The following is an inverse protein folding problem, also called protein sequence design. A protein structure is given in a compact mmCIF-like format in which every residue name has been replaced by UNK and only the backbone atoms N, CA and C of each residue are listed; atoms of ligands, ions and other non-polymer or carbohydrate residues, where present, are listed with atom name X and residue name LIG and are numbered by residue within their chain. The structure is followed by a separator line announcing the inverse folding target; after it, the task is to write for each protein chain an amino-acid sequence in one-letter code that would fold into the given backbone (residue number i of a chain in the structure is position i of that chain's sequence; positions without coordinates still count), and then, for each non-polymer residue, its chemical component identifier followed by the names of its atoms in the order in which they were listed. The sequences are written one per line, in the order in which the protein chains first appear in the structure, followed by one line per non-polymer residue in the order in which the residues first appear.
data_IF_786125426773
#
_entry.id   IF_786125426773
#
_cell.length_a   1.000
_cell.length_b   1.000
_cell.length_c   1.000
_cell.angle_alpha   90.00
_cell.angle_beta   90.00
_cell.angle_gamma   90.00
#
_symmetry.space_group_name_H-M   'P 1'
#
loop_
_entity.id
_entity.type
_entity.pdbx_description
1 polymer ?
#
# COMPACT_ATOMS: atom_id res chain seq x y z
N UNK A 1 -5.18 112.98 -9.58
CA UNK A 1 -5.09 111.54 -9.39
C UNK A 1 -5.24 110.30 -7.96
N UNK A 2 -6.39 109.30 -8.48
CA UNK A 2 -7.27 108.79 -7.75
C UNK A 2 -6.24 107.36 -7.06
N UNK A 3 -6.10 107.39 -5.70
CA UNK A 3 -5.75 106.42 -5.49
C UNK A 3 -6.71 105.18 -5.10
N UNK A 4 -6.96 104.27 -5.48
CA UNK A 4 -7.88 103.39 -4.94
C UNK A 4 -7.51 102.40 -4.37
N UNK A 5 -8.33 102.35 -3.16
CA UNK A 5 -8.16 101.61 -1.92
C UNK A 5 -8.87 99.93 -2.49
N UNK A 6 -8.20 99.05 -2.07
CA UNK A 6 -8.76 97.47 -2.20
C UNK A 6 -9.51 97.34 -1.39
N UNK A 7 -10.60 96.69 -1.62
CA UNK A 7 -11.44 96.28 -0.30
C UNK A 7 -11.37 95.30 0.51
N UNK A 8 -11.93 95.74 1.89
CA UNK A 8 -11.45 94.72 3.01
C UNK A 8 -11.66 93.07 2.87
N UNK A 9 -10.57 92.17 2.98
CA UNK A 9 -10.52 90.71 2.57
C UNK A 9 -11.66 90.14 3.98
N UNK A 10 -12.97 89.32 3.37
CA UNK A 10 -13.54 88.93 4.21
C UNK A 10 -12.67 87.59 5.02
N UNK A 11 -12.93 87.20 5.87
CA UNK A 11 -12.48 86.39 7.20
C UNK A 11 -13.06 85.09 6.91
N UNK A 12 -12.74 84.64 5.97
CA UNK A 12 -13.08 83.17 5.51
C UNK A 12 -13.17 82.22 6.62
N UNK A 13 -14.26 82.36 7.18
CA UNK A 13 -14.87 81.73 8.63
C UNK A 13 -14.02 79.86 7.92
N UNK A 14 -13.42 79.25 8.92
CA UNK A 14 -12.85 77.91 8.90
C UNK A 14 -14.22 77.22 8.88
N UNK A 15 -14.24 76.25 7.75
CA UNK A 15 -14.58 75.46 7.61
C UNK A 15 -14.87 74.33 8.92
N UNK A 16 -15.85 73.62 9.35
CA UNK A 16 -16.02 72.40 10.39
C UNK A 16 -15.00 71.88 10.03
N UNK A 17 -13.44 71.28 10.90
CA UNK A 17 -13.27 70.35 10.99
C UNK A 17 -14.36 69.02 11.01
N UNK A 18 -14.69 68.16 10.10
CA UNK A 18 -15.25 66.49 9.89
C UNK A 18 -14.54 65.98 10.99
N UNK A 19 -14.98 65.40 12.44
CA UNK A 19 -14.15 64.54 13.06
C UNK A 19 -14.37 63.09 12.16
N UNK A 20 -13.30 62.83 11.96
CA UNK A 20 -12.80 61.28 11.51
C UNK A 20 -13.89 60.36 12.72
N UNK A 21 -14.38 59.67 12.34
CA UNK A 21 -15.57 58.18 13.39
C UNK A 21 -13.63 57.82 14.34
N UNK A 22 -13.50 58.17 15.24
CA UNK A 22 -12.29 56.63 15.65
C UNK A 22 -13.09 55.85 16.51
N UNK A 23 -12.95 54.65 15.56
CA UNK A 23 -13.50 53.70 16.66
C UNK A 23 -13.71 52.46 15.70
N UNK A 24 -12.58 51.88 15.11
CA UNK A 24 -12.61 50.35 14.49
C UNK A 24 -13.21 49.29 15.69
N UNK A 25 -14.33 48.95 15.69
CA UNK A 25 -14.72 47.86 16.45
C UNK A 25 -14.41 46.45 15.72
N UNK A 26 -14.07 45.56 15.98
CA UNK A 26 -14.20 43.75 15.41
C UNK A 26 -15.80 44.23 14.88
N UNK A 27 -16.46 44.39 15.54
CA UNK A 27 -18.12 44.30 15.53
C UNK A 27 -18.72 45.21 14.42
N UNK A 28 -17.25 45.88 13.63
CA UNK A 28 -18.10 46.48 12.39
C UNK A 28 -17.45 45.60 11.37
N UNK A 29 -16.38 44.75 11.53
CA UNK A 29 -16.33 43.92 10.68
C UNK A 29 -17.15 42.61 10.35
N UNK A 30 -17.80 42.41 11.37
CA UNK A 30 -18.83 41.52 11.35
C UNK A 30 -20.31 41.47 10.67
N UNK A 31 -20.29 42.84 10.71
CA UNK A 31 -21.33 43.46 9.91
C UNK A 31 -21.36 43.70 8.56
N UNK A 32 -20.13 44.08 8.46
CA UNK A 32 -19.69 44.92 6.60
C UNK A 32 -19.78 42.93 6.45
N UNK A 33 -19.04 41.81 6.90
CA UNK A 33 -18.95 40.64 6.49
C UNK A 33 -20.41 39.67 6.01
N UNK A 34 -20.96 40.09 6.84
CA UNK A 34 -22.47 39.23 6.45
C UNK A 34 -23.42 40.44 5.27
N UNK A 35 -22.96 41.28 5.95
CA UNK A 35 -23.53 42.37 4.50
C UNK A 35 -23.30 41.45 2.89
N UNK A 36 -22.12 41.59 2.80
CA UNK A 36 -21.05 41.21 1.41
C UNK A 36 -21.56 39.46 1.29
N UNK A 37 -22.01 38.55 2.39
CA UNK A 37 -22.10 37.62 2.32
C UNK A 37 -23.68 37.47 1.46
N UNK A 38 -24.73 38.19 1.91
CA UNK A 38 -25.81 38.48 1.65
C UNK A 38 -26.01 39.02 0.38
N UNK A 39 -25.04 40.09 -0.04
CA UNK A 39 -24.80 39.95 -1.41
C UNK A 39 -24.63 39.31 -2.27
N UNK A 40 -23.34 38.47 -2.28
CA UNK A 40 -22.76 37.74 -2.66
C UNK A 40 -23.69 36.44 -2.92
N UNK A 41 -24.26 35.82 -2.07
CA UNK A 41 -25.91 34.92 -2.09
C UNK A 41 -26.89 35.28 -3.15
N UNK A 42 -27.14 36.52 -3.25
CA UNK A 42 -28.44 37.12 -4.04
C UNK A 42 -27.58 37.41 -5.43
N UNK A 43 -26.49 37.88 -5.60
CA UNK A 43 -25.43 37.94 -7.23
C UNK A 43 -25.27 36.44 -7.03
N UNK A 44 -25.12 35.60 -6.59
CA UNK A 44 -25.37 33.86 -7.08
C UNK A 44 -26.94 33.45 -7.88
N UNK A 45 -27.75 34.17 -7.14
CA UNK A 45 -29.24 33.57 -6.84
C UNK A 45 -29.52 33.99 -8.11
N UNK A 46 -29.03 35.27 -8.49
CA UNK A 46 -29.79 36.04 -10.26
C UNK A 46 -29.14 35.65 -11.08
N UNK A 47 -27.79 34.90 -11.14
CA UNK A 47 -26.84 34.09 -12.31
C UNK A 47 -26.85 32.77 -12.26
N UNK A 48 -28.12 32.23 -11.90
CA UNK A 48 -28.03 30.18 -11.40
C UNK A 48 -26.98 30.01 -12.08
N UNK A 49 -27.12 29.92 -13.54
CA UNK A 49 -26.81 29.20 -14.54
C UNK A 49 -25.13 29.20 -14.24
N UNK A 50 -24.57 30.41 -14.54
CA UNK A 50 -23.01 30.80 -14.28
C UNK A 50 -22.67 30.43 -13.17
N UNK A 51 -22.96 30.46 -11.97
CA UNK A 51 -22.39 29.87 -10.64
C UNK A 51 -22.41 28.57 -10.71
N UNK A 52 -23.69 27.86 -11.35
CA UNK A 52 -23.89 26.45 -11.59
C UNK A 52 -22.23 25.66 -11.73
N UNK A 53 -22.07 26.58 -13.18
CA UNK A 53 -21.17 25.99 -14.24
C UNK A 53 -19.74 26.15 -13.85
N UNK A 54 -19.61 27.49 -12.97
CA UNK A 54 -18.40 27.22 -12.46
C UNK A 54 -17.93 26.84 -11.00
N UNK A 55 -19.34 26.44 -10.40
CA UNK A 55 -19.26 25.19 -9.32
C UNK A 55 -18.52 24.15 -9.65
N UNK A 56 -19.63 23.53 -11.34
CA UNK A 56 -19.07 22.75 -11.26
C UNK A 56 -17.84 22.09 -11.79
N UNK A 57 -17.46 23.35 -12.66
CA UNK A 57 -15.96 23.46 -13.13
C UNK A 57 -14.91 22.85 -12.02
N UNK A 58 -15.17 23.91 -11.14
CA UNK A 58 -14.25 23.41 -9.94
C UNK A 58 -14.00 22.23 -8.80
N UNK A 59 -15.62 21.56 -8.76
CA UNK A 59 -15.82 20.17 -7.98
C UNK A 59 -15.32 19.19 -8.94
N UNK A 60 -15.25 19.44 -10.35
CA UNK A 60 -14.84 18.44 -10.91
C UNK A 60 -12.82 18.10 -11.29
N UNK A 61 -12.44 19.30 -11.38
CA UNK A 61 -11.05 19.65 -11.39
C UNK A 61 -10.76 19.31 -9.63
N UNK A 62 -10.93 19.41 -8.86
CA UNK A 62 -10.74 19.25 -7.57
C UNK A 62 -10.61 17.49 -7.28
N UNK A 63 -12.48 17.36 -7.64
CA UNK A 63 -12.30 15.86 -7.88
C UNK A 63 -11.59 14.89 -8.81
N UNK A 64 -10.95 15.25 -10.10
CA UNK A 64 -10.10 14.75 -10.43
C UNK A 64 -8.66 14.81 -10.01
N UNK A 65 -7.88 15.78 -9.27
CA UNK A 65 -6.46 15.65 -8.64
C UNK A 65 -6.60 14.72 -7.43
N UNK A 66 -7.93 14.98 -6.31
CA UNK A 66 -8.12 14.16 -5.43
C UNK A 66 -7.55 12.65 -5.96
N UNK A 67 -8.76 12.26 -7.07
CA UNK A 67 -8.95 10.87 -7.33
C UNK A 67 -7.61 10.31 -8.10
N UNK A 68 -6.49 11.23 -9.00
CA UNK A 68 -5.51 10.64 -9.18
C UNK A 68 -4.71 10.38 -8.36
N UNK A 69 -4.66 11.61 -7.43
CA UNK A 69 -3.48 11.02 -5.87
C UNK A 69 -4.09 9.84 -5.13
N UNK A 70 -4.88 9.32 -4.84
CA UNK A 70 -5.70 8.51 -3.96
C UNK A 70 -5.30 7.01 -5.01
N UNK A 71 -5.72 6.74 -6.10
CA UNK A 71 -4.94 5.93 -6.99
C UNK A 71 -3.59 5.86 -6.97
N UNK A 72 -2.86 6.90 -7.16
CA UNK A 72 -1.44 6.36 -7.41
C UNK A 72 -1.07 6.04 -5.67
N UNK A 73 -1.46 6.61 -4.66
CA UNK A 73 -1.22 6.47 -3.68
C UNK A 73 -1.67 4.72 -3.13
N UNK A 74 -2.47 4.57 -3.57
CA UNK A 74 -3.44 2.81 -3.48
C UNK A 74 -2.36 2.01 -4.41
N UNK A 75 -2.00 2.42 -5.48
CA UNK A 75 -1.21 1.78 -6.03
C UNK A 75 0.39 2.08 -5.60
N UNK A 76 1.17 2.52 -5.29
CA UNK A 76 2.50 2.57 -4.64
C UNK A 76 2.33 1.40 -3.35
N UNK A 77 0.86 1.63 -2.77
CA UNK A 77 1.24 0.64 -1.64
C UNK A 77 0.99 -0.99 -1.90
N UNK A 78 0.42 -0.82 -3.11
CA UNK A 78 0.71 -2.52 -3.45
C UNK A 78 1.69 -2.59 -4.15
N UNK A 79 2.39 -1.86 -4.59
CA UNK A 79 3.95 -2.32 -5.12
C UNK A 79 4.73 -2.48 -3.98
N UNK A 80 5.03 -2.07 -2.80
CA UNK A 80 5.42 -1.73 -1.88
C UNK A 80 5.22 -2.78 -1.15
N UNK A 81 3.96 -3.66 -1.10
CA UNK A 81 3.69 -4.70 -0.27
C UNK A 81 4.14 -6.00 -1.21
N UNK A 82 3.71 -5.69 -2.34
CA UNK A 82 4.62 -6.74 -3.45
C UNK A 82 6.17 -7.45 -2.79
N UNK A 83 6.87 -5.76 -3.21
CA UNK A 83 8.15 -6.21 -2.77
C UNK A 83 8.45 -6.26 -1.53
N UNK A 84 7.59 -6.24 -0.27
CA UNK A 84 8.24 -6.37 0.75
C UNK A 84 7.66 -7.99 1.10
N UNK A 85 6.80 -8.49 0.32
CA UNK A 85 6.48 -9.97 0.42
C UNK A 85 7.52 -10.86 -0.31
N UNK A 86 8.17 -10.27 -1.40
CA UNK A 86 9.09 -10.90 -2.20
C UNK A 86 10.78 -10.96 -1.26
N UNK A 87 10.73 -10.54 -0.28
CA UNK A 87 11.93 -10.34 0.71
C UNK A 87 12.82 -9.23 0.27
N UNK A 88 13.19 -7.89 0.62
CA UNK A 88 14.04 -7.18 0.41
C UNK A 88 15.34 -7.37 0.51
N UNK A 89 15.98 -8.45 1.36
CA UNK A 89 17.34 -9.01 2.48
C UNK A 89 17.23 -10.34 1.40
N UNK A 90 16.39 -11.21 0.58
CA UNK A 90 17.07 -12.46 -0.38
C UNK A 90 17.64 -12.53 -1.36
N UNK A 91 18.30 -13.05 -1.10
CA UNK A 91 19.50 -13.82 -2.56
C UNK A 91 18.82 -14.99 -3.14
N UNK A 92 18.40 -15.14 -4.77
CA UNK A 92 17.99 -16.58 -5.00
C UNK A 92 19.55 -16.70 -5.56
N UNK A 93 19.80 -18.21 -5.36
CA UNK A 93 21.02 -18.63 -6.12
C UNK A 93 20.90 -19.34 -7.46
N UNK A 94 20.52 -19.74 -8.84
CA UNK A 94 20.30 -20.63 -9.73
C UNK A 94 21.14 -21.32 -9.64
N UNK A 95 21.00 -22.52 -10.46
CA UNK A 95 22.45 -22.95 -10.91
C UNK A 95 22.25 -22.68 -12.54
N UNK A 96 22.85 -22.28 -13.23
CA UNK A 96 23.51 -21.68 -14.81
C UNK A 96 24.08 -20.85 -14.88
N UNK A 97 24.41 -20.65 -16.33
CA UNK A 97 25.02 -19.03 -16.60
C UNK A 97 24.28 -17.83 -16.74
N UNK A 98 22.63 -18.05 -16.95
CA UNK A 98 22.07 -16.61 -16.94
C UNK A 98 20.68 -17.37 -16.56
N UNK A 99 20.22 -16.34 -16.27
CA UNK A 99 18.76 -16.24 -15.17
C UNK A 99 17.72 -17.03 -16.42
N UNK A 100 17.25 -18.32 -16.09
CA UNK A 100 16.27 -19.50 -17.04
C UNK A 100 17.06 -20.25 -17.94
N UNK A 101 18.42 -20.21 -17.50
CA UNK A 101 19.05 -21.47 -18.13
C UNK A 101 18.68 -22.40 -17.59
N UNK A 102 17.91 -23.42 -18.14
CA UNK A 102 17.58 -24.95 -18.04
C UNK A 102 18.22 -25.76 -18.48
N UNK A 103 19.64 -25.88 -19.16
CA UNK A 103 20.15 -26.91 -19.58
C UNK A 103 20.83 -27.96 -18.41
N UNK A 104 20.27 -29.43 -18.46
CA UNK A 104 20.34 -30.55 -18.17
C UNK A 104 21.47 -30.50 -16.84
N UNK A 105 22.63 -29.77 -17.96
CA UNK A 105 24.29 -30.21 -17.36
C UNK A 105 24.66 -29.14 -15.88
N UNK A 106 23.40 -28.27 -15.72
CA UNK A 106 23.48 -27.17 -14.82
C UNK A 106 22.55 -27.83 -13.31
N UNK A 107 21.36 -28.37 -13.34
CA UNK A 107 20.40 -28.58 -12.88
C UNK A 107 21.07 -29.84 -11.07
N UNK A 108 22.53 -30.16 -11.37
CA UNK A 108 22.84 -30.40 -10.18
C UNK A 108 24.49 -29.78 -9.84
N UNK A 109 24.41 -28.45 -10.77
CA UNK A 109 25.43 -27.57 -10.27
C UNK A 109 25.97 -27.06 -8.61
N UNK A 110 24.51 -26.91 -7.97
CA UNK A 110 24.22 -26.79 -6.45
C UNK A 110 24.27 -28.00 -5.77
N UNK A 111 25.14 -28.19 -4.82
CA UNK A 111 25.02 -29.21 -3.92
C UNK A 111 24.95 -28.66 -2.84
N UNK A 112 24.12 -29.80 -1.42
CA UNK A 112 24.13 -29.35 -0.23
C UNK A 112 25.21 -28.82 0.80
N UNK A 113 26.49 -29.70 0.36
CA UNK A 113 27.79 -28.79 0.79
C UNK A 113 27.55 -27.29 0.52
N UNK A 114 27.45 -26.95 -0.54
CA UNK A 114 27.75 -25.79 -0.95
C UNK A 114 26.85 -24.88 0.20
N UNK A 115 25.67 -25.19 0.53
CA UNK A 115 24.40 -24.66 1.70
C UNK A 115 25.09 -24.00 2.97
N UNK A 116 26.32 -25.39 3.29
CA UNK A 116 27.02 -25.32 4.71
C UNK A 116 27.90 -24.23 4.61
N UNK A 117 28.32 -24.18 3.46
CA UNK A 117 29.80 -23.09 2.91
C UNK A 117 29.04 -21.52 2.88
N UNK A 118 27.53 -21.43 2.50
CA UNK A 118 27.17 -20.09 2.61
C UNK A 118 27.00 -19.89 3.67
N UNK A 119 26.43 -20.75 4.62
CA UNK A 119 25.88 -20.16 6.10
C UNK A 119 26.87 -20.10 6.92
N UNK A 120 28.29 -20.51 6.85
CA UNK A 120 29.38 -19.91 7.35
C UNK A 120 29.43 -18.75 7.27
N UNK A 121 29.30 -18.07 6.20
CA UNK A 121 29.80 -16.43 5.86
C UNK A 121 28.98 -15.77 6.93
N UNK A 122 29.58 -14.31 7.72
CA UNK A 122 29.59 -14.04 8.39
C UNK A 122 28.19 -12.74 8.28
N UNK A 123 28.29 -12.62 7.00
CA UNK A 123 27.26 -11.85 6.02
C UNK A 123 25.77 -11.68 6.02
N UNK A 124 25.86 -13.71 6.00
CA UNK A 124 24.37 -14.41 5.95
C UNK A 124 24.05 -14.91 7.17
N UNK A 125 22.59 -14.68 7.46
CA UNK A 125 22.21 -14.48 8.75
C UNK A 125 21.44 -16.03 8.65
N UNK A 126 20.11 -16.69 7.34
CA UNK A 126 20.03 -17.92 7.34
C UNK A 126 19.92 -17.61 5.45
N UNK A 127 20.26 -19.27 5.51
CA UNK A 127 19.89 -19.57 3.67
C UNK A 127 19.42 -20.75 4.09
N UNK A 128 18.65 -21.54 3.00
CA UNK A 128 17.90 -22.83 2.61
C UNK A 128 17.99 -22.89 1.81
N UNK A 129 18.01 -24.46 1.11
CA UNK A 129 17.73 -25.18 -0.19
C UNK A 129 15.94 -25.16 -0.49
N UNK A 130 16.36 -24.57 -1.94
CA UNK A 130 14.72 -25.19 -2.28
C UNK A 130 14.51 -25.79 -3.57
N UNK A 131 13.34 -27.11 -4.02
CA UNK A 131 13.16 -27.59 -4.82
C UNK A 131 11.98 -27.19 -5.04
N UNK A 132 12.10 -26.94 -5.83
CA UNK A 132 10.51 -26.58 -6.46
C UNK A 132 9.89 -27.81 -8.09
N UNK A 133 8.57 -28.59 -7.55
CA UNK A 133 7.86 -29.30 -8.82
C UNK A 133 6.33 -28.71 -8.87
N UNK A 134 5.98 -28.77 -10.05
CA UNK A 134 4.70 -28.73 -10.39
C UNK A 134 3.95 -30.48 -9.98
N UNK A 135 2.47 -29.81 -9.25
CA UNK A 135 2.54 -31.26 -9.02
C UNK A 135 0.70 -31.14 -8.72
N UNK A 136 0.06 -31.76 -8.44
CA UNK A 136 -1.63 -31.86 -7.97
C UNK A 136 -1.55 -32.31 -6.65
N UNK A 137 -2.45 -31.68 -5.72
CA UNK A 137 -2.81 -31.28 -4.63
C UNK A 137 -4.26 -31.94 -4.26
N UNK A 138 -4.68 -32.79 -3.64
CA UNK A 138 -6.08 -33.56 -3.84
C UNK A 138 -6.35 -33.61 -2.44
N UNK A 139 -7.45 -33.15 -2.30
CA UNK A 139 -8.42 -33.68 -0.84
C UNK A 139 -9.89 -34.53 -1.31
N UNK A 140 -9.77 -35.79 -1.11
CA UNK A 140 -11.16 -36.42 -1.70
C UNK A 140 -11.63 -35.62 -3.40
N UNK A 141 -12.91 -35.43 -3.21
CA UNK A 141 -13.24 -35.24 -5.02
C UNK A 141 -12.35 -33.41 -5.33
N UNK A 142 -11.74 -32.87 -4.57
CA UNK A 142 -11.09 -31.72 -4.64
C UNK A 142 -9.36 -31.89 -5.20
N UNK A 143 -9.28 -31.69 -6.72
CA UNK A 143 -7.98 -31.49 -7.43
C UNK A 143 -7.08 -30.05 -7.61
N UNK A 144 -6.07 -29.63 -6.91
CA UNK A 144 -5.89 -28.45 -7.19
C UNK A 144 -4.29 -28.71 -7.95
N UNK A 145 -3.67 -27.86 -8.98
CA UNK A 145 -2.49 -27.66 -9.28
C UNK A 145 -2.17 -27.13 -8.70
N UNK A 146 -0.87 -27.23 -8.56
CA UNK A 146 0.46 -26.38 -7.15
C UNK A 146 1.48 -26.33 -7.86
N UNK A 147 2.18 -25.26 -7.48
CA UNK A 147 3.68 -25.65 -7.28
C UNK A 147 4.29 -26.21 -5.74
N UNK A 148 4.57 -26.68 -5.52
CA UNK A 148 5.25 -27.33 -4.14
C UNK A 148 6.90 -27.14 -3.96
N UNK A 149 7.41 -26.61 -3.02
CA UNK A 149 8.65 -26.20 -2.95
C UNK A 149 8.97 -26.84 -2.16
N UNK A 150 9.81 -28.15 -1.79
CA UNK A 150 10.68 -28.80 -1.05
C UNK A 150 11.72 -27.67 -0.31
N UNK A 151 11.84 -27.53 1.01
CA UNK A 151 12.55 -26.40 1.64
C UNK A 151 12.98 -27.17 3.24
N UNK A 152 13.81 -26.54 3.52
CA UNK A 152 14.24 -26.30 5.17
C UNK A 152 13.02 -25.65 6.28
N UNK A 153 13.56 -25.96 7.55
CA UNK A 153 12.62 -25.22 8.53
C UNK A 153 13.06 -23.23 8.23
N UNK A 154 14.10 -23.02 7.76
CA UNK A 154 14.77 -21.59 7.68
C UNK A 154 13.92 -21.02 6.72
N UNK A 155 13.23 -21.54 5.68
CA UNK A 155 12.50 -21.12 4.82
C UNK A 155 11.52 -19.91 4.79
N UNK A 156 10.99 -20.07 5.56
CA UNK A 156 9.88 -19.25 5.99
C UNK A 156 10.23 -17.84 7.24
N UNK A 157 11.41 -18.07 7.71
CA UNK A 157 11.87 -17.05 8.30
C UNK A 157 12.84 -15.94 7.12
N UNK A 158 13.91 -16.53 6.03
CA UNK A 158 14.32 -16.43 4.88
C UNK A 158 13.54 -15.63 4.23
N UNK A 159 12.30 -15.99 3.94
CA UNK A 159 10.89 -15.33 2.71
C UNK A 159 10.14 -14.61 4.32
N UNK A 160 10.64 -14.16 5.72
CA UNK A 160 9.60 -13.61 6.33
C UNK A 160 7.94 -13.88 6.23
N UNK A 161 7.80 -15.11 6.06
CA UNK A 161 6.36 -16.03 5.83
C UNK A 161 5.58 -15.58 7.44
N UNK A 162 4.69 -15.27 7.72
CA UNK A 162 3.64 -15.43 8.97
C UNK A 162 3.07 -16.50 8.36
N UNK A 163 2.39 -17.53 9.39
CA UNK A 163 1.47 -18.52 9.63
C UNK A 163 -0.06 -17.80 10.51
N UNK A 164 -0.97 -17.96 9.69
CA UNK A 164 -2.49 -17.84 10.02
C UNK A 164 -2.91 -19.43 10.26
N UNK A 165 -2.47 -20.37 10.56
CA UNK A 165 -2.69 -21.30 11.14
C UNK A 165 -1.64 -22.36 11.50
N UNK A 166 -1.69 -22.87 12.50
CA UNK A 166 0.01 -23.77 13.35
C UNK A 166 1.11 -23.20 12.63
N UNK A 167 2.06 -24.12 12.30
CA UNK A 167 3.15 -23.62 12.65
C UNK A 167 4.25 -24.15 11.78
N UNK A 168 5.65 -23.54 11.43
CA UNK A 168 6.73 -24.61 10.51
C UNK A 168 7.18 -25.71 11.05
N UNK A 169 8.00 -26.43 9.86
CA UNK A 169 8.48 -27.61 10.32
C UNK A 169 9.77 -27.88 11.49
N UNK A 170 9.44 -28.87 12.37
CA UNK A 170 10.52 -28.64 13.49
C UNK A 170 11.45 -29.66 13.07
N UNK A 171 12.58 -29.62 14.12
CA UNK A 171 13.74 -30.78 13.62
C UNK A 171 13.38 -31.77 13.94
N UNK A 172 12.79 -32.08 14.32
CA UNK A 172 12.34 -33.58 14.50
C UNK A 172 12.04 -34.34 13.34
N UNK A 173 10.83 -33.60 12.73
CA UNK A 173 10.29 -33.96 11.67
C UNK A 173 11.00 -33.78 10.27
N UNK A 174 12.06 -32.52 10.10
CA UNK A 174 12.64 -32.48 9.47
C UNK A 174 14.26 -33.85 9.14
N UNK A 175 14.66 -34.34 10.26
CA UNK A 175 15.73 -34.96 10.52
C UNK A 175 14.55 -36.76 10.49
N UNK A 176 13.30 -36.82 10.83
CA UNK A 176 12.50 -38.38 10.43
C UNK A 176 11.97 -37.92 8.85
N UNK A 177 12.16 -36.83 8.36
CA UNK A 177 11.64 -36.58 6.77
C UNK A 177 9.91 -36.93 6.88
N UNK A 178 9.72 -36.44 7.74
CA UNK A 178 7.73 -36.73 8.21
C UNK A 178 7.53 -36.59 6.95
N UNK A 179 6.38 -36.90 6.55
CA UNK A 179 5.18 -36.34 5.68
C UNK A 179 4.16 -35.34 6.16
N UNK A 180 4.91 -34.05 5.91
CA UNK A 180 4.52 -33.00 6.50
C UNK A 180 4.10 -31.99 5.21
N UNK A 181 3.23 -30.86 5.58
CA UNK A 181 3.16 -29.76 4.35
C UNK A 181 2.73 -28.60 4.98
N UNK A 182 3.16 -27.37 4.85
CA UNK A 182 2.82 -26.16 4.77
C UNK A 182 1.67 -25.62 3.93
N UNK A 183 0.71 -25.22 3.99
CA UNK A 183 -0.31 -24.66 2.96
C UNK A 183 0.23 -23.18 2.66
N UNK A 184 0.01 -22.71 1.36
CA UNK A 184 -0.38 -21.35 1.04
C UNK A 184 -1.99 -20.99 1.48
N UNK A 185 -2.22 -19.95 1.35
CA UNK A 185 -3.75 -19.04 1.76
C UNK A 185 -4.26 -19.55 0.71
N UNK A 186 -3.85 -19.38 -0.59
CA UNK A 186 -5.13 -19.64 -1.72
C UNK A 186 -5.24 -21.81 -2.04
N UNK A 187 -4.39 -22.10 -1.54
CA UNK A 187 -4.57 -23.57 -2.04
C UNK A 187 -5.46 -23.74 -0.84
N UNK A 188 -5.26 -23.38 0.47
CA UNK A 188 -5.58 -23.89 1.85
C UNK A 188 -7.34 -23.74 1.17
N UNK A 189 -7.63 -22.15 0.89
CA UNK A 189 -9.08 -21.93 0.20
C UNK A 189 -9.53 -23.00 -0.94
N UNK A 190 -8.79 -23.24 -1.75
CA UNK A 190 -9.23 -24.34 -2.71
C UNK A 190 -9.59 -25.39 -2.27
N UNK A 191 -8.71 -26.11 -1.29
CA UNK A 191 -8.79 -27.62 -0.82
C UNK A 191 -9.95 -27.37 0.37
N UNK A 192 -9.91 -26.67 1.11
CA UNK A 192 -10.75 -26.52 2.32
C UNK A 192 -11.56 -25.43 2.53
N UNK A 193 -12.70 -25.02 1.05
CA UNK A 193 -13.59 -23.81 1.38
C UNK A 193 -13.99 -23.50 2.40
N UNK A 194 -14.86 -24.67 3.26
CA UNK A 194 -15.64 -24.66 4.05
C UNK A 194 -15.61 -24.85 5.77
N UNK A 195 -13.66 -25.15 5.77
CA UNK A 195 -13.63 -25.76 6.76
C UNK A 195 -12.41 -24.27 7.91
N UNK A 196 -12.73 -24.50 9.17
CA UNK A 196 -11.93 -23.42 9.81
C UNK A 196 -11.29 -23.81 10.31
N UNK A 197 -10.05 -24.81 10.51
CA UNK A 197 -8.95 -25.19 11.14
C UNK A 197 -8.71 -26.55 10.08
N UNK A 198 -7.59 -25.95 9.11
CA UNK A 198 -6.63 -27.57 8.72
C UNK A 198 -5.49 -28.03 9.27
N UNK A 199 -5.08 -28.39 10.05
CA UNK A 199 -3.97 -28.27 10.53
C UNK A 199 -4.48 -30.25 11.14
N UNK A 200 -3.49 -30.55 10.77
CA UNK A 200 -3.42 -32.18 11.09
C UNK A 200 -4.81 -32.53 9.77
N UNK A 201 -4.99 -32.47 9.39
CA UNK A 201 -5.86 -32.88 7.90
C UNK A 201 -4.66 -33.86 6.82
N UNK A 202 -4.70 -34.84 6.47
CA UNK A 202 -4.51 -35.68 5.28
C UNK A 202 -4.68 -34.39 3.63
N UNK A 203 -3.83 -34.58 3.20
CA UNK A 203 -3.85 -34.79 1.77
C UNK A 203 -2.74 -35.32 0.73
N UNK A 204 -3.09 -35.41 -0.60
CA UNK A 204 -2.45 -35.87 -1.27
C UNK A 204 -1.43 -35.14 -1.96
N UNK A 205 -0.19 -35.24 -1.57
CA UNK A 205 0.72 -34.06 -2.33
C UNK A 205 1.16 -34.92 -3.92
N UNK A 206 0.79 -34.57 -4.99
CA UNK A 206 1.18 -36.06 -6.06
C UNK A 206 0.63 -37.24 -6.07
N UNK A 207 1.45 -38.37 -5.70
CA UNK A 207 0.56 -39.83 -5.04
C UNK A 207 1.28 -39.56 -3.65
N UNK A 208 1.90 -38.86 -3.01
CA UNK A 208 1.98 -39.29 -1.29
C UNK A 208 1.45 -38.55 -0.65
N UNK A 209 0.76 -39.03 1.08
CA UNK A 209 0.09 -38.71 1.31
C UNK A 209 1.28 -37.54 2.73
N UNK A 210 0.49 -36.27 3.05
CA UNK A 210 1.40 -35.47 3.78
C UNK A 210 0.07 -35.10 4.80
N UNK A 211 1.10 -34.86 6.13
CA UNK A 211 -0.37 -34.39 7.02
C UNK A 211 -0.16 -32.49 6.77
N UNK A 212 -0.82 -31.97 6.72
CA UNK A 212 -0.92 -30.56 7.05
C UNK A 212 -0.29 -29.93 8.25
N UNK A 213 0.69 -28.96 8.51
CA UNK A 213 1.20 -28.58 9.59
C UNK A 213 0.83 -27.49 10.36
N UNK A 214 0.46 -26.53 8.75
CA UNK A 214 0.79 -25.09 8.99
C UNK A 214 -0.23 -24.21 7.60
N UNK A 215 -0.31 -22.77 7.57
CA UNK A 215 -1.03 -22.16 6.59
C UNK A 215 -0.13 -21.19 6.84
N UNK A 216 0.94 -20.89 5.89
CA UNK A 216 1.41 -19.39 5.64
C UNK A 216 0.54 -18.18 4.69
N UNK A 217 1.07 -17.03 4.97
CA UNK A 217 0.77 -15.96 4.82
C UNK A 217 2.01 -14.45 4.30
#
# INVERSE_FOLDING_TARGET
ELVSNPPPRESRAAAPKEALPASTGWGQFSSGFREALTMAWLAMAANKMRTLLTMLGIIIGIASVVSIVVVGDAAKQMVLADIRAIGTNTIDVYPGKDFGDDEPQYQQALKYDDLAAIQKQPWVNSATPAVSQNLRLRVGNVDVAASANGVSGDYFNVYGMTFSEGATFNAEQLAGRAQVVVLDANSRRQLFPNKANVVGEVILVGNMPATVIGVAE
#
